data_IF_588035203122
#
_entry.id   IF_588035203122
#
_cell.length_a   1.000
_cell.length_b   1.000
_cell.length_c   1.000
_cell.angle_alpha   90.00
_cell.angle_beta   90.00
_cell.angle_gamma   90.00
#
_symmetry.space_group_name_H-M   'P 1'
#
loop_
_entity.id
_entity.type
_entity.pdbx_description
1 polymer ?
#
# COMPACT_ATOMS: atom_id res chain seq x y z
N UNK A 1 34.21 -0.82 10.02
CA UNK A 1 33.14 -1.44 9.10
C UNK A 1 32.49 -2.26 8.95
N UNK A 2 31.27 -2.77 8.96
CA UNK A 2 30.88 -4.43 9.32
C UNK A 2 31.52 -5.24 8.46
N UNK A 3 31.96 -5.94 9.44
CA UNK A 3 33.45 -6.74 7.53
C UNK A 3 32.31 -7.87 7.03
N UNK A 4 31.40 -8.27 6.90
CA UNK A 4 30.27 -8.92 6.50
C UNK A 4 28.48 -8.26 6.61
N UNK A 5 28.43 -7.46 5.83
CA UNK A 5 27.12 -6.47 5.61
C UNK A 5 26.49 -7.94 5.61
N UNK A 6 26.38 -8.62 5.04
CA UNK A 6 25.42 -9.82 4.14
C UNK A 6 24.92 -10.06 5.56
N UNK A 7 25.88 -10.72 6.43
CA UNK A 7 25.90 -11.58 7.91
C UNK A 7 25.06 -10.99 8.88
N UNK A 8 25.83 -9.59 8.59
CA UNK A 8 24.87 -9.16 9.85
C UNK A 8 23.44 -8.87 9.18
N UNK A 9 22.81 -8.64 7.78
CA UNK A 9 21.44 -8.20 7.86
C UNK A 9 20.33 -9.47 7.66
N UNK A 10 21.56 -10.71 7.17
CA UNK A 10 20.80 -11.79 7.43
C UNK A 10 20.23 -11.99 8.95
N UNK A 11 21.17 -11.65 10.29
CA UNK A 11 20.96 -11.79 11.37
C UNK A 11 20.01 -11.02 11.73
N UNK A 12 19.74 -10.18 11.14
CA UNK A 12 18.68 -9.00 11.87
C UNK A 12 17.25 -9.51 10.86
N UNK A 13 16.98 -9.82 9.77
CA UNK A 13 16.10 -10.81 9.26
C UNK A 13 15.69 -11.90 10.52
N UNK A 14 16.49 -12.71 10.66
CA UNK A 14 16.12 -13.85 11.70
C UNK A 14 15.71 -13.09 13.25
N UNK A 15 16.21 -12.13 13.18
CA UNK A 15 15.70 -11.17 14.95
C UNK A 15 14.61 -10.53 14.56
N UNK A 16 14.13 -10.51 13.53
CA UNK A 16 12.45 -9.47 13.25
C UNK A 16 11.75 -10.03 12.56
N UNK A 17 12.01 -11.09 11.49
CA UNK A 17 11.22 -11.68 10.82
C UNK A 17 10.28 -12.85 11.73
N UNK A 18 9.71 -12.51 12.95
CA UNK A 18 8.83 -13.77 13.80
C UNK A 18 7.70 -13.06 13.83
N UNK A 19 6.88 -14.00 14.64
CA UNK A 19 5.36 -13.90 14.94
C UNK A 19 5.43 -12.64 15.91
N UNK A 20 6.21 -12.75 17.00
CA UNK A 20 6.17 -11.71 18.08
C UNK A 20 6.28 -10.35 17.81
N UNK A 21 6.61 -9.86 16.58
CA UNK A 21 6.19 -8.35 16.40
C UNK A 21 5.13 -7.99 15.36
N UNK A 22 4.30 -9.29 15.22
CA UNK A 22 2.99 -9.08 14.28
C UNK A 22 1.88 -8.31 15.70
N UNK A 23 1.85 -8.89 17.29
CA UNK A 23 1.01 -8.10 17.92
C UNK A 23 0.66 -6.61 17.99
N UNK A 24 2.04 -6.52 17.74
CA UNK A 24 2.02 -4.91 18.62
C UNK A 24 2.37 -3.95 16.88
N UNK A 25 2.86 -4.64 15.85
CA UNK A 25 2.65 -3.89 14.40
C UNK A 25 1.56 -3.93 13.49
N UNK A 26 1.47 -2.58 12.75
CA UNK A 26 0.01 -2.74 12.32
C UNK A 26 -0.30 -4.18 11.06
N UNK A 27 0.59 -4.78 10.87
CA UNK A 27 0.36 -5.65 10.24
C UNK A 27 -0.58 -6.95 10.79
N UNK A 28 -0.57 -6.62 12.24
CA UNK A 28 -1.48 -7.73 13.02
C UNK A 28 -3.38 -7.41 12.45
N UNK A 29 -3.27 -6.06 12.20
CA UNK A 29 -4.93 -5.49 11.45
C UNK A 29 -5.29 -6.49 10.64
N UNK A 30 -4.60 -7.31 9.30
CA UNK A 30 -4.74 -7.89 8.26
C UNK A 30 -5.18 -9.11 8.71
N UNK A 31 -4.30 -9.62 9.93
CA UNK A 31 -4.04 -10.92 10.31
C UNK A 31 -5.06 -11.61 11.25
N UNK A 32 -6.38 -10.71 11.33
CA UNK A 32 -7.52 -10.60 12.37
C UNK A 32 -8.12 -11.19 11.26
N UNK A 33 -7.88 -12.07 9.94
CA UNK A 33 -8.60 -11.99 9.19
C UNK A 33 -8.23 -13.74 8.50
N UNK A 34 -9.22 -13.98 7.98
CA UNK A 34 -8.95 -15.50 6.76
C UNK A 34 -9.06 -15.13 5.33
N UNK A 35 -10.37 -14.57 4.97
CA UNK A 35 -10.76 -14.28 3.86
C UNK A 35 -9.94 -13.01 3.24
N UNK A 36 -9.52 -13.59 1.82
CA UNK A 36 -8.45 -12.80 1.18
C UNK A 36 -8.92 -11.47 1.01
N UNK A 37 -9.92 -10.86 0.61
CA UNK A 37 -10.53 -10.03 0.40
C UNK A 37 -10.25 -8.84 1.63
N UNK A 38 -11.08 -9.52 2.63
CA UNK A 38 -10.49 -8.78 4.33
C UNK A 38 -8.98 -8.55 4.61
N UNK A 39 -8.55 -9.34 4.35
CA UNK A 39 -7.37 -9.13 4.09
C UNK A 39 -6.47 -7.93 3.52
N UNK A 40 -6.69 -8.15 2.25
CA UNK A 40 -6.45 -7.18 1.44
C UNK A 40 -7.05 -5.85 1.67
N UNK A 41 -8.12 -5.16 1.91
CA UNK A 41 -8.89 -4.53 2.58
C UNK A 41 -8.22 -3.81 3.33
N UNK A 42 -7.98 -4.75 4.66
CA UNK A 42 -7.67 -4.17 5.70
C UNK A 42 -6.39 -3.91 5.80
N UNK A 43 -5.75 -4.37 5.13
CA UNK A 43 -4.17 -4.46 4.92
C UNK A 43 -3.90 -3.25 3.89
N UNK A 44 -4.26 -2.79 3.19
CA UNK A 44 -4.88 -1.33 2.50
C UNK A 44 -4.36 -0.69 3.34
N UNK A 45 -5.78 -0.43 4.36
CA UNK A 45 -6.70 0.46 5.67
C UNK A 45 -5.05 0.89 6.51
N UNK A 46 -4.74 -0.36 7.16
CA UNK A 46 -3.35 -0.38 7.92
C UNK A 46 -2.59 0.28 7.38
N UNK A 47 -2.25 -0.14 5.88
CA UNK A 47 -0.98 1.14 5.22
C UNK A 47 -0.75 2.14 5.18
N UNK A 48 -2.52 2.81 4.48
CA UNK A 48 -2.36 3.85 4.31
C UNK A 48 -2.80 4.56 5.64
N UNK A 49 -3.39 4.32 6.65
CA UNK A 49 -2.86 4.77 7.88
C UNK A 49 -1.85 4.98 8.44
N UNK A 50 -0.90 4.39 8.20
CA UNK A 50 0.59 3.76 9.09
C UNK A 50 1.28 5.19 9.63
N UNK A 51 1.08 6.21 9.34
CA UNK A 51 1.52 7.84 9.92
C UNK A 51 0.90 7.98 11.30
N UNK A 52 1.46 8.34 12.10
CA UNK A 52 1.64 8.56 13.81
C UNK A 52 2.10 7.46 14.21
N UNK A 53 1.82 7.57 15.61
CA UNK A 53 1.92 6.66 17.19
C UNK A 53 1.05 5.04 16.80
N UNK A 54 2.02 4.08 17.13
CA UNK A 54 1.43 2.79 16.44
C UNK A 54 0.52 2.04 17.27
N UNK A 55 0.29 2.17 18.10
CA UNK A 55 -1.39 2.14 18.95
C UNK A 55 -2.51 2.93 18.38
N UNK A 56 -2.29 4.02 18.31
CA UNK A 56 -2.97 4.73 17.65
C UNK A 56 -3.72 4.74 16.33
N UNK A 57 -2.78 4.13 15.36
CA UNK A 57 -3.10 3.32 14.19
C UNK A 57 -3.61 1.93 14.05
N UNK A 58 -3.50 1.14 15.20
CA UNK A 58 -4.07 0.19 15.38
C UNK A 58 -5.53 -0.03 15.70
N UNK A 59 -5.62 0.92 16.78
CA UNK A 59 -6.68 1.46 16.89
C UNK A 59 -7.70 1.96 16.33
N UNK A 60 -7.50 2.91 15.73
CA UNK A 60 -7.88 3.24 13.95
C UNK A 60 -8.82 2.09 12.98
N UNK A 61 -7.80 0.92 13.29
CA UNK A 61 -7.99 0.46 12.36
C UNK A 61 -9.16 -1.06 13.15
N UNK A 62 -9.13 -1.06 14.08
CA UNK A 62 -9.78 -2.02 15.16
C UNK A 62 -11.43 -1.46 15.17
N UNK A 63 -11.32 0.11 15.22
CA UNK A 63 -12.27 1.52 14.90
C UNK A 63 -13.46 0.87 13.66
N UNK A 64 -12.22 0.96 12.84
CA UNK A 64 -13.02 0.92 11.44
C UNK A 64 -13.39 -0.41 11.08
N UNK A 65 -12.56 -1.41 11.65
CA UNK A 65 -13.43 -2.95 11.99
C UNK A 65 -14.76 -3.10 12.23
N UNK A 66 -15.06 -2.30 13.50
CA UNK A 66 -16.30 -2.65 14.31
C UNK A 66 -17.62 -1.47 13.59
N UNK A 67 -16.74 -1.11 12.90
CA UNK A 67 -18.15 0.40 11.97
C UNK A 67 -17.98 -0.56 10.69
N UNK A 68 -17.49 -1.91 10.07
CA UNK A 68 -17.86 -2.40 8.82
C UNK A 68 -18.53 -3.98 9.41
N UNK A 69 -18.81 -3.89 10.84
CA UNK A 69 -19.69 -4.99 11.03
C UNK A 69 -18.89 -6.38 11.17
N UNK A 70 -17.09 -6.29 11.69
CA UNK A 70 -16.75 -7.04 11.70
C UNK A 70 -16.09 -7.88 10.35
N UNK A 71 -17.21 -7.22 9.17
CA UNK A 71 -16.81 -8.48 7.85
C UNK A 71 -16.44 -7.40 6.67
N UNK A 72 -15.60 -6.70 6.39
CA UNK A 72 -15.24 -5.51 5.51
C UNK A 72 -15.52 -5.73 4.30
N UNK A 73 -15.21 -6.80 3.48
CA UNK A 73 -15.43 -7.11 2.39
C UNK A 73 -17.12 -7.26 2.13
N UNK A 74 -17.76 -7.90 2.79
CA UNK A 74 -19.25 -8.34 2.98
C UNK A 74 -19.67 -6.33 2.85
N UNK A 75 -19.36 -5.93 4.11
CA UNK A 75 -19.82 -4.53 3.97
C UNK A 75 -19.31 -3.11 3.09
N UNK A 76 -18.48 -3.80 2.30
CA UNK A 76 -18.21 -2.90 0.85
C UNK A 76 -18.93 -3.43 -0.15
N UNK A 77 -19.72 -4.82 0.00
CA UNK A 77 -20.13 -5.07 -1.20
C UNK A 77 -21.51 -4.76 -0.76
N UNK A 78 -22.24 -4.92 0.24
CA UNK A 78 -23.21 -4.70 0.54
C UNK A 78 -24.03 -3.79 1.66
N UNK A 79 -23.60 -2.48 1.87
CA UNK A 79 -23.68 -1.50 2.62
C UNK A 79 -25.10 -1.07 2.10
N UNK A 80 -26.27 -0.73 2.63
CA UNK A 80 -26.91 0.56 2.79
C UNK A 80 -26.53 1.96 2.95
N UNK A 81 -27.45 3.12 3.35
CA UNK A 81 -26.76 4.47 3.22
C UNK A 81 -26.55 4.39 4.53
N UNK A 82 -27.52 3.94 5.29
CA UNK A 82 -27.18 3.51 7.07
C UNK A 82 -26.32 3.20 7.55
N UNK A 83 -25.94 2.09 6.84
CA UNK A 83 -24.31 1.88 7.20
C UNK A 83 -23.25 3.11 6.79
N UNK A 84 -23.24 3.90 5.89
CA UNK A 84 -22.23 4.33 5.23
C UNK A 84 -22.43 6.40 5.81
N UNK A 85 -23.55 6.13 6.90
CA UNK A 85 -23.98 7.22 8.15
C UNK A 85 -22.56 7.10 9.23
N UNK A 86 -22.72 6.25 9.48
CA UNK A 86 -21.78 5.64 10.42
C UNK A 86 -20.00 5.84 10.44
N UNK A 87 -20.08 5.89 9.29
CA UNK A 87 -18.49 6.31 8.69
C UNK A 87 -18.10 7.64 8.90
N UNK A 88 -19.26 8.62 9.20
CA UNK A 88 -18.82 10.22 8.91
C UNK A 88 -18.28 10.43 10.04
N UNK A 89 -18.27 9.83 11.16
CA UNK A 89 -17.51 10.24 11.97
C UNK A 89 -16.02 9.79 12.04
N UNK A 90 -15.67 9.27 11.19
CA UNK A 90 -14.18 8.20 11.12
C UNK A 90 -12.97 9.33 10.87
N UNK A 91 -12.22 9.57 11.40
CA UNK A 91 -10.86 10.76 11.23
C UNK A 91 -9.62 9.97 11.95
N UNK A 92 -8.55 10.21 10.84
CA UNK A 92 -7.24 9.44 11.96
C UNK A 92 -6.38 10.79 11.22
N UNK A 93 -6.31 11.57 11.56
CA UNK A 93 -4.82 13.04 11.67
C UNK A 93 -6.18 13.71 10.20
N UNK A 94 -4.90 13.57 9.25
CA UNK A 94 -5.76 14.55 8.28
C UNK A 94 -6.75 13.50 7.09
N UNK A 95 -6.99 11.75 7.42
CA UNK A 95 -7.56 11.16 6.95
C UNK A 95 -9.32 11.71 7.63
N UNK A 96 -10.43 11.74 6.92
CA UNK A 96 -11.50 11.68 7.53
C UNK A 96 -12.88 10.77 6.43
N UNK A 97 -13.63 11.58 7.12
CA UNK A 97 -14.59 10.58 6.15
C UNK A 97 -15.42 11.03 4.66
N UNK A 98 -14.65 11.64 3.89
CA UNK A 98 -14.81 11.99 2.46
C UNK A 98 -13.53 10.63 1.54
N UNK A 99 -12.27 10.54 2.72
CA UNK A 99 -11.28 10.17 2.11
C UNK A 99 -12.21 8.40 2.41
N UNK A 100 -12.78 8.28 3.65
CA UNK A 100 -13.26 7.03 3.95
C UNK A 100 -14.54 5.91 2.92
N UNK A 101 -15.65 6.77 2.91
CA UNK A 101 -16.60 7.08 2.21
C UNK A 101 -16.18 6.83 0.54
N UNK A 102 -14.91 7.32 -0.13
CA UNK A 102 -14.62 7.39 -1.31
C UNK A 102 -13.25 5.89 -1.51
N UNK A 103 -12.84 5.02 -0.31
CA UNK A 103 -12.05 4.67 0.02
C UNK A 103 -13.37 3.27 -0.06
N UNK A 104 -14.62 3.17 0.24
CA UNK A 104 -15.64 2.12 0.27
C UNK A 104 -16.25 2.12 -0.79
N UNK A 105 -16.00 3.62 -1.77
CA UNK A 105 -16.86 3.11 -2.81
C UNK A 105 -16.00 2.96 -4.20
N UNK A 106 -14.44 3.19 -4.00
CA UNK A 106 -13.48 2.65 -4.89
C UNK A 106 -13.36 0.63 -5.24
N UNK A 107 -13.28 0.44 -3.05
CA UNK A 107 -13.27 -0.71 -3.47
C UNK A 107 -14.84 -1.61 -3.79
N UNK A 108 -15.39 -1.26 -3.67
CA UNK A 108 -16.97 -1.48 -4.67
C UNK A 108 -16.71 -1.77 -5.61
N UNK A 109 -16.44 -0.81 -6.29
CA UNK A 109 -16.36 -0.35 -7.63
C UNK A 109 -15.45 -1.77 -8.43
N UNK A 110 -14.00 -1.67 -7.46
CA UNK A 110 -13.17 -2.62 -7.68
C UNK A 110 -13.68 -4.11 -7.33
N UNK A 111 -14.21 -4.42 -6.38
CA UNK A 111 -14.66 -6.06 -6.28
C UNK A 111 -15.60 -6.55 -7.07
N UNK A 112 -16.11 -5.48 -7.69
CA UNK A 112 -17.42 -5.80 -8.73
C UNK A 112 -16.75 -6.32 -10.11
N UNK A 113 -15.78 -6.31 -10.11
CA UNK A 113 -15.34 -6.62 -11.50
C UNK A 113 -14.20 -7.47 -11.12
N UNK A 114 -13.54 -7.47 -9.85
CA UNK A 114 -12.31 -8.55 -9.35
C UNK A 114 -12.51 -8.87 -8.95
N UNK A 115 -11.38 -9.87 -8.10
CA UNK A 115 -11.42 -10.65 -7.13
C UNK A 115 -10.69 -10.34 -6.35
N UNK A 116 -9.21 -10.09 -6.14
CA UNK A 116 -8.34 -9.61 -5.58
C UNK A 116 -7.96 -8.04 -5.98
N UNK A 117 -7.42 -7.50 -4.67
CA UNK A 117 -6.91 -6.11 -4.70
C UNK A 117 -5.52 -5.94 -5.63
N UNK A 118 -4.85 -6.86 -5.88
CA UNK A 118 -3.66 -7.55 -6.35
C UNK A 118 -3.79 -6.58 -8.50
N UNK A 119 -5.19 -7.04 -8.74
CA UNK A 119 -5.81 -6.82 -9.75
C UNK A 119 -5.48 -5.36 -10.40
N UNK A 120 -5.89 -4.24 -9.14
CA UNK A 120 -5.76 -2.61 -9.07
C UNK A 120 -4.08 -2.52 -9.55
N UNK A 121 -3.37 -2.58 -9.31
CA UNK A 121 -2.08 -2.64 -9.58
C UNK A 121 -1.32 -3.76 -10.47
N UNK A 122 -1.81 -4.32 -11.43
CA UNK A 122 -1.30 -5.08 -13.01
C UNK A 122 -2.02 -4.46 -14.16
N UNK A 123 -1.64 -4.21 -14.73
CA UNK A 123 -1.94 -3.41 -16.10
C UNK A 123 -2.86 -4.26 -16.97
N UNK A 124 -4.00 -4.61 -17.32
CA UNK A 124 -4.76 -5.04 -18.14
C UNK A 124 -3.84 -4.92 -19.26
N UNK A 125 -4.12 -5.98 -20.11
CA UNK A 125 -3.03 -6.16 -21.23
C UNK A 125 -3.71 -5.27 -22.31
N UNK A 126 -4.89 -4.46 -22.34
CA UNK A 126 -5.00 -3.61 -22.90
C UNK A 126 -4.90 -2.28 -23.01
N UNK A 127 -4.51 -1.97 -21.83
CA UNK A 127 -4.31 -0.47 -21.10
C UNK A 127 -2.75 0.06 -21.80
N UNK A 128 -2.62 0.79 -22.68
CA UNK A 128 -1.40 1.41 -23.00
C UNK A 128 -1.55 3.23 -22.16
N UNK A 129 -0.69 2.91 -21.17
CA UNK A 129 -0.57 4.30 -20.38
C UNK A 129 -0.15 4.88 -21.10
N UNK A 130 -0.57 6.52 -21.69
CA UNK A 130 0.05 7.44 -22.35
C UNK A 130 0.65 8.43 -20.93
N UNK A 131 2.08 7.78 -20.71
CA UNK A 131 2.80 8.85 -20.18
C UNK A 131 2.96 10.28 -20.16
N UNK A 132 2.12 11.10 -20.33
CA UNK A 132 2.44 12.51 -20.46
C UNK A 132 3.28 13.05 -19.73
N UNK A 133 4.59 13.33 -19.15
CA UNK A 133 5.27 13.80 -18.16
C UNK A 133 4.99 15.59 -19.08
N UNK A 134 5.21 16.73 -17.80
CA UNK A 134 4.96 17.84 -17.68
C UNK A 134 4.67 18.14 -18.86
N UNK A 135 3.51 19.86 -18.89
CA UNK A 135 3.77 20.96 -20.14
C UNK A 135 5.21 21.56 -19.76
N UNK A 136 6.10 21.25 -20.89
CA UNK A 136 6.83 21.85 -21.66
C UNK A 136 7.84 21.28 -22.60
N UNK A 137 7.93 21.49 -23.81
CA UNK A 137 8.71 20.96 -24.87
C UNK A 137 8.52 19.36 -25.59
N UNK A 138 8.05 19.26 -26.37
CA UNK A 138 7.80 18.43 -27.47
C UNK A 138 7.29 17.12 -27.20
N UNK A 139 6.11 16.77 -27.91
CA UNK A 139 5.31 15.27 -28.26
C UNK A 139 6.61 14.59 -28.78
N UNK A 140 7.37 14.11 -27.48
CA UNK A 140 7.87 12.31 -28.19
C UNK A 140 6.88 11.19 -27.56
N UNK A 141 6.30 10.40 -28.37
CA UNK A 141 5.58 9.65 -27.74
C UNK A 141 6.59 8.38 -28.02
N UNK A 142 7.13 7.94 -26.32
CA UNK A 142 8.07 6.77 -26.46
C UNK A 142 7.20 5.64 -25.92
N UNK A 143 6.88 4.51 -27.00
CA UNK A 143 6.13 3.81 -26.72
C UNK A 143 7.52 2.55 -25.93
N UNK A 144 7.61 2.54 -24.68
CA UNK A 144 8.25 1.62 -23.80
C UNK A 144 7.39 0.12 -23.54
N UNK A 145 8.21 -0.68 -23.76
CA UNK A 145 7.61 -1.66 -23.15
C UNK A 145 6.99 -1.55 -22.13
N UNK A 146 5.87 -1.93 -21.28
CA UNK A 146 5.76 -1.81 -20.06
C UNK A 146 6.46 -3.03 -19.44
N UNK A 147 7.96 -2.72 -18.44
CA UNK A 147 8.46 -3.13 -17.86
C UNK A 147 7.38 -3.63 -16.79
N UNK A 148 7.78 -5.15 -16.34
CA UNK A 148 6.52 -5.13 -15.07
C UNK A 148 7.49 -5.10 -14.02
N UNK A 149 7.52 -3.34 -13.62
CA UNK A 149 8.28 -3.00 -12.89
C UNK A 149 7.14 -2.41 -11.83
N UNK A 150 7.63 -2.98 -10.49
CA UNK A 150 6.84 -2.20 -9.50
C UNK A 150 6.03 -0.92 -9.27
N UNK A 151 7.24 0.15 -10.01
CA UNK A 151 7.43 1.46 -10.15
C UNK A 151 5.64 1.70 -11.22
N UNK A 152 5.59 0.88 -12.26
CA UNK A 152 4.76 0.71 -13.02
C UNK A 152 3.55 0.36 -12.05
N UNK A 153 3.83 -0.88 -11.75
CA UNK A 153 2.21 -1.22 -10.61
C UNK A 153 1.68 -0.24 -9.97
N UNK A 154 2.79 0.66 -9.39
CA UNK A 154 2.09 1.76 -8.03
C UNK A 154 1.50 2.86 -8.67
N UNK A 155 2.09 3.36 -9.79
CA UNK A 155 1.60 4.30 -10.93
C UNK A 155 0.21 3.76 -11.21
N UNK A 156 0.05 2.11 -11.73
CA UNK A 156 -0.63 2.42 -12.35
C UNK A 156 -2.00 1.82 -11.70
N UNK A 157 -1.83 1.44 -10.22
CA UNK A 157 -3.04 1.56 -9.03
C UNK A 157 -3.21 2.70 -8.59
N UNK A 158 -2.45 3.89 -8.49
CA UNK A 158 -2.48 5.30 -8.29
C UNK A 158 -3.89 5.46 -9.66
N UNK A 159 -3.41 5.20 -10.74
CA UNK A 159 -3.88 5.85 -11.83
C UNK A 159 -5.56 5.83 -11.88
N UNK A 160 -5.64 4.13 -11.57
CA UNK A 160 -7.14 3.66 -11.51
C UNK A 160 -7.83 4.07 -9.82
N UNK A 161 -7.34 4.26 -8.71
CA UNK A 161 -7.64 4.58 -7.80
C UNK A 161 -8.35 5.83 -8.04
N UNK A 162 -7.81 6.79 -9.02
CA UNK A 162 -8.69 8.16 -8.98
C UNK A 162 -9.53 8.02 -10.40
N UNK A 163 -9.96 7.38 -10.85
CA UNK A 163 -10.56 6.80 -12.11
C UNK A 163 -11.78 7.21 -12.33
N UNK A 164 -12.62 7.28 -11.30
CA UNK A 164 -13.86 7.23 -10.75
C UNK A 164 -13.98 8.73 -11.07
N UNK A 165 -15.13 8.94 -11.63
CA UNK A 165 -15.75 10.60 -12.23
C UNK A 165 -16.01 11.43 -10.80
N UNK A 166 -16.36 10.60 -9.85
CA UNK A 166 -16.66 11.60 -8.55
C UNK A 166 -15.74 11.73 -7.37
N UNK A 167 -14.10 11.26 -7.78
CA UNK A 167 -12.73 11.20 -6.88
C UNK A 167 -12.56 12.36 -6.69
N UNK A 168 -12.79 12.89 -4.72
CA UNK A 168 -12.29 13.89 -4.38
C UNK A 168 -10.76 14.17 -4.15
N UNK A 169 -10.28 15.40 -4.68
CA UNK A 169 -9.37 15.67 -4.93
C UNK A 169 -8.74 15.43 -3.71
N UNK A 170 -9.22 15.73 -2.30
CA UNK A 170 -8.21 15.75 -0.99
C UNK A 170 -8.05 14.90 -0.82
N UNK A 171 -8.52 13.31 -1.92
CA UNK A 171 -8.00 11.82 -1.42
C UNK A 171 -7.01 11.52 -1.84
N UNK A 172 -6.49 12.51 -3.12
CA UNK A 172 -5.12 12.17 -3.76
C UNK A 172 -3.41 12.04 -3.12
N UNK A 173 -3.67 12.34 -1.98
CA UNK A 173 -2.52 12.57 -1.00
C UNK A 173 -2.16 10.87 -0.17
N UNK A 174 -3.52 10.12 -0.26
CA UNK A 174 -3.80 9.10 0.48
C UNK A 174 -2.84 7.69 -0.21
N UNK A 175 -2.74 8.29 -1.25
CA UNK A 175 -2.11 7.18 -2.78
C UNK A 175 -1.04 7.73 -3.09
N UNK A 176 0.16 7.68 -2.73
CA UNK A 176 1.51 7.71 -3.76
C UNK A 176 1.77 7.39 -4.56
N UNK A 177 2.72 7.95 -5.42
CA UNK A 177 3.21 6.95 -6.88
C UNK A 177 4.70 7.63 -7.24
N UNK A 178 5.44 6.66 -7.29
CA UNK A 178 6.82 6.91 -8.09
C UNK A 178 6.62 8.36 -8.87
N UNK A 179 6.11 8.24 -9.38
CA UNK A 179 5.93 9.48 -10.95
C UNK A 179 5.35 11.10 -9.65
N UNK A 180 5.20 10.63 -8.79
CA UNK A 180 5.33 12.05 -7.89
C UNK A 180 6.72 12.33 -7.04
N UNK A 181 8.08 11.30 -7.83
CA UNK A 181 9.21 11.27 -6.64
C UNK A 181 8.70 10.80 -5.44
N UNK A 182 7.33 10.37 -5.07
CA UNK A 182 7.37 9.87 -3.82
C UNK A 182 8.10 8.27 -3.25
N UNK A 183 9.45 8.03 -2.16
CA UNK A 183 9.02 7.07 -1.84
C UNK A 183 8.11 5.64 -2.00
N UNK A 184 6.81 5.71 -1.94
CA UNK A 184 6.03 5.23 -1.47
C UNK A 184 5.65 4.65 -0.44
N UNK A 185 6.47 4.40 0.37
CA UNK A 185 7.01 3.71 1.89
C UNK A 185 5.36 3.13 2.23
N UNK A 186 4.74 3.85 2.36
CA UNK A 186 3.36 3.30 2.51
C UNK A 186 2.77 1.88 1.80
N UNK A 187 2.49 2.31 0.35
CA UNK A 187 2.21 0.96 -0.65
C UNK A 187 3.28 0.36 -0.35
N UNK A 188 4.50 0.40 -0.42
CA UNK A 188 5.81 -0.36 -0.75
C UNK A 188 5.75 -1.75 0.72
N UNK A 189 5.29 -1.02 1.80
CA UNK A 189 5.40 -1.89 3.15
C UNK A 189 3.53 -2.50 2.67
N UNK A 190 2.43 -2.01 2.35
CA UNK A 190 1.31 -2.92 1.60
C UNK A 190 2.06 -4.23 1.07
N UNK A 191 2.65 -3.64 -0.11
CA UNK A 191 3.28 -4.90 -1.38
C UNK A 191 3.95 -5.93 -0.72
N UNK A 192 4.65 -5.62 0.35
CA UNK A 192 5.88 -6.33 0.87
C UNK A 192 5.12 -7.35 1.60
N UNK A 193 3.70 -6.80 2.85
CA UNK A 193 2.69 -7.83 3.27
C UNK A 193 1.58 -8.64 2.40
N UNK A 194 1.65 -8.37 1.15
CA UNK A 194 0.76 -8.94 0.62
C UNK A 194 1.48 -9.92 -0.47
N UNK A 195 2.54 -9.72 -1.26
CA UNK A 195 3.97 -10.50 -2.18
C UNK A 195 4.62 -11.30 -1.20
N UNK A 196 4.96 -10.73 -0.12
CA UNK A 196 6.46 -11.60 0.31
C UNK A 196 5.95 -13.00 1.22
N UNK A 197 6.21 -13.72 0.55
CA UNK A 197 6.01 -15.09 0.84
C UNK A 197 7.27 -15.24 2.35
N UNK A 198 7.21 -15.25 3.25
CA UNK A 198 8.12 -16.03 4.36
C UNK A 198 8.17 -17.21 4.88
N UNK A 199 8.48 -17.74 6.06
CA UNK A 199 8.70 -19.02 6.46
C UNK A 199 8.38 -19.11 7.75
N UNK A 200 7.91 -17.76 8.64
CA UNK A 200 7.38 -17.14 9.42
C UNK A 200 5.60 -17.04 9.82
N UNK A 201 5.52 -16.81 9.03
CA UNK A 201 4.16 -16.67 8.89
C UNK A 201 4.01 -14.72 9.32
N UNK A 202 4.53 -13.73 8.99
CA UNK A 202 4.72 -12.91 9.37
C UNK A 202 3.86 -11.69 8.12
N UNK A 203 4.26 -11.86 6.45
CA UNK A 203 3.74 -11.28 5.68
C UNK A 203 3.02 -12.74 4.79
N UNK A 204 1.73 -12.29 4.37
CA UNK A 204 0.59 -12.87 4.10
C UNK A 204 1.17 -13.53 2.75
N UNK A 205 2.06 -13.37 1.79
CA UNK A 205 2.26 -13.82 0.19
C UNK A 205 1.07 -14.60 -0.56
N UNK A 206 -0.27 -13.98 -0.20
CA UNK A 206 -1.44 -14.12 -0.98
C UNK A 206 -1.16 -13.62 -2.39
N UNK A 207 -0.33 -12.73 -2.92
CA UNK A 207 -0.24 -11.92 -4.10
C UNK A 207 0.73 -12.91 -5.60
N UNK A 208 0.31 -13.17 -6.21
CA UNK A 208 1.07 -14.16 -7.31
C UNK A 208 1.80 -13.53 -8.46
N UNK A 209 1.28 -12.43 -8.87
CA UNK A 209 1.31 -11.21 -10.27
C UNK A 209 2.76 -10.74 -10.23
N UNK A 210 2.46 -10.00 -9.12
CA UNK A 210 3.84 -8.69 -8.61
C UNK A 210 4.69 -10.00 -7.85
N UNK A 211 6.32 -10.23 -8.27
CA UNK A 211 6.84 -11.31 -7.63
C UNK A 211 7.66 -10.64 -6.77
N UNK A 212 8.36 -11.57 -5.82
CA UNK A 212 9.04 -10.70 -4.46
C UNK A 212 9.84 -10.10 -4.69
N UNK A 213 11.34 -10.47 -5.91
CA UNK A 213 12.22 -9.97 -6.66
C UNK A 213 11.78 -8.49 -6.96
N UNK A 214 10.83 -8.31 -6.96
CA UNK A 214 10.15 -6.90 -8.02
C UNK A 214 9.81 -5.72 -6.54
N UNK A 215 10.00 -6.66 -4.99
CA UNK A 215 9.56 -5.25 -4.18
C UNK A 215 10.55 -4.80 -3.65
N UNK A 216 10.21 -3.03 -3.46
CA UNK A 216 11.11 -2.12 -2.76
C UNK A 216 11.10 -1.91 -1.56
N UNK A 217 12.22 -1.68 -0.88
CA UNK A 217 12.34 -1.63 0.78
C UNK A 217 11.20 -0.32 1.06
N UNK A 218 10.10 -0.27 1.90
CA UNK A 218 9.33 1.02 2.71
C UNK A 218 10.80 1.63 3.21
N UNK A 219 11.02 2.40 2.57
CA UNK A 219 12.31 3.60 2.94
C UNK A 219 11.49 4.83 3.59
N UNK A 220 11.37 5.19 4.71
CA UNK A 220 11.05 5.92 5.68
C UNK A 220 12.32 6.44 6.88
N UNK A 221 11.75 7.60 7.36
CA UNK A 221 13.20 8.46 8.01
C UNK A 221 14.39 7.25 8.97
N UNK A 222 14.14 5.96 9.42
CA UNK A 222 14.86 5.71 10.10
C UNK A 222 15.52 4.75 9.56
N UNK A 223 14.97 3.92 8.19
CA UNK A 223 15.46 3.12 7.25
C UNK A 223 16.21 3.74 6.27
N UNK A 224 16.06 4.62 6.02
CA UNK A 224 16.96 6.03 5.60
C UNK A 224 18.24 6.26 6.34
N UNK A 225 18.20 6.54 7.28
CA UNK A 225 19.52 6.97 8.45
C UNK A 225 20.31 5.73 8.85
N UNK A 226 19.84 4.60 8.56
CA UNK A 226 20.03 3.36 9.14
C UNK A 226 21.19 2.57 7.44
N UNK A 227 20.27 2.49 6.49
CA UNK A 227 21.15 2.87 5.43
C UNK A 227 21.86 3.35 4.62
N UNK A 228 22.32 4.82 5.11
CA UNK A 228 23.01 5.42 4.63
C UNK A 228 24.41 5.07 6.28
N UNK A 229 24.01 4.80 7.29
CA UNK A 229 24.79 4.62 7.92
C UNK A 229 26.05 3.15 7.46
N UNK A 230 25.27 2.20 6.86
CA UNK A 230 25.72 0.77 6.18
C UNK A 230 25.63 1.08 4.75
N UNK A 231 25.87 2.67 4.27
CA UNK A 231 26.43 3.07 3.22
C UNK A 231 25.95 1.87 1.91
N UNK A 232 24.63 1.93 2.21
CA UNK A 232 23.41 1.09 1.00
C UNK A 232 22.73 2.45 -0.04
N UNK A 233 23.08 3.20 0.59
CA UNK A 233 22.34 4.55 0.20
C UNK A 233 23.65 5.73 0.34
N UNK A 234 23.72 6.44 -0.76
CA UNK A 234 24.79 7.26 -1.05
C UNK A 234 23.98 8.78 -1.58
N UNK A 235 23.29 8.66 -1.93
CA UNK A 235 22.22 9.64 -2.56
C UNK A 235 21.56 10.49 -1.72
N UNK A 236 22.01 11.87 -1.93
CA UNK A 236 21.47 13.24 -0.72
C UNK A 236 19.96 12.54 -0.44
N UNK A 237 19.06 12.97 -2.08
CA UNK A 237 17.81 13.43 -1.84
C UNK A 237 17.41 11.57 -1.07
N UNK A 238 16.33 11.65 -0.42
CA UNK A 238 15.70 10.40 -0.07
C UNK A 238 14.00 10.56 -0.99
N UNK A 239 13.81 10.04 -2.23
CA UNK A 239 13.01 9.87 -3.13
C UNK A 239 13.01 8.53 -3.87
N UNK A 240 12.05 8.32 -5.18
CA UNK A 240 11.91 7.04 -5.50
C UNK A 240 13.07 6.52 -6.08
N UNK A 241 13.97 7.15 -6.29
CA UNK A 241 15.48 6.76 -6.45
C UNK A 241 16.69 6.52 -6.05
N UNK A 242 16.32 6.89 -4.23
CA UNK A 242 16.58 6.13 -3.48
C UNK A 242 16.31 4.99 -2.95
#
# INVERSE_FOLDING_TARGET
>A
MIDNLKAFLDSKVAQYNQPGFITNDPICIPHLFTKKQDIEIMGFWAATLAWGQRVTIINKCRELIALMDGAPHDFVMNHGDIDLKKLLSFKHRTFNDIDTLYFIHFFRHHYSNHNSLEDAFVPSKDHTVILSDSEESGRRTSIVPISESVENSLNQFRSYFLSLPDFPYRTKKHVSSPSQKSTCKRLNMFLRWMVRKDDCGVDFGIWNKIKPADLIMPCDLHVDRVARKLNLISRKQTDWQT
#
